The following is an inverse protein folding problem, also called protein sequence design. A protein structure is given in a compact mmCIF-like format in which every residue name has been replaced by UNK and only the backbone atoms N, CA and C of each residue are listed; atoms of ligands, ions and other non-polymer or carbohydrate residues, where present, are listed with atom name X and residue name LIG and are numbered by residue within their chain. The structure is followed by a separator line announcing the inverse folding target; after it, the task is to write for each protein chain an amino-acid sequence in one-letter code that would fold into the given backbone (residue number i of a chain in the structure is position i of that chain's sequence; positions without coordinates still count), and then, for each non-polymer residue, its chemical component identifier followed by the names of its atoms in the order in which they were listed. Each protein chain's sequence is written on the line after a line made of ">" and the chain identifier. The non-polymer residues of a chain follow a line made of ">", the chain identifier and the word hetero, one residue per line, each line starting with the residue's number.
data_IF_205447327855
#
_entry.id   IF_205447327855
#
_cell.length_a   1.000
_cell.length_b   1.000
_cell.length_c   1.000
_cell.angle_alpha   90.00
_cell.angle_beta   90.00
_cell.angle_gamma   90.00
#
_symmetry.space_group_name_H-M   'P 1'
#
loop_
_entity.id
_entity.type
_entity.pdbx_description
1 polymer ?
#
# COMPACT_ATOMS: atom_id res chain seq x y z
N UNK A 1 33.19 14.05 -10.88
CA UNK A 1 33.01 13.10 -9.75
C UNK A 1 32.11 11.90 -9.92
N UNK A 2 32.71 10.74 -9.11
CA UNK A 2 31.65 9.47 -9.52
C UNK A 2 30.36 10.01 -8.60
N UNK A 3 29.20 9.19 -9.52
CA UNK A 3 28.18 10.08 -9.03
C UNK A 3 27.94 8.68 -8.16
N UNK A 4 27.59 8.71 -6.92
CA UNK A 4 27.59 7.66 -5.67
C UNK A 4 25.77 7.58 -5.81
N UNK A 5 25.88 6.11 -5.55
CA UNK A 5 24.14 6.08 -5.75
C UNK A 5 23.70 5.44 -4.19
N UNK A 6 22.90 6.13 -3.64
CA UNK A 6 22.49 5.86 -2.62
C UNK A 6 21.12 5.31 -2.74
N UNK A 7 20.97 4.59 -1.90
CA UNK A 7 19.64 3.38 -1.94
C UNK A 7 18.90 2.79 -0.90
N UNK A 8 17.83 3.37 -0.48
CA UNK A 8 17.24 3.38 0.62
C UNK A 8 15.77 2.25 0.62
N UNK A 9 15.67 1.65 1.93
CA UNK A 9 14.85 0.29 1.73
C UNK A 9 14.32 0.25 2.85
N UNK A 10 12.21 -0.21 2.47
CA UNK A 10 11.22 0.23 3.29
C UNK A 10 10.57 -1.20 3.17
N UNK A 11 10.91 -2.06 2.53
CA UNK A 11 9.83 -3.22 2.57
C UNK A 11 10.73 -4.49 2.92
N UNK A 12 11.15 -4.18 4.03
CA UNK A 12 11.72 -5.03 4.69
C UNK A 12 12.23 -4.28 6.25
N UNK A 13 13.21 -5.12 6.72
CA UNK A 13 14.07 -4.00 7.22
C UNK A 13 14.58 -2.78 6.95
N UNK A 14 14.80 -0.93 7.87
CA UNK A 14 15.18 -0.16 7.10
C UNK A 14 16.14 -0.21 6.85
N UNK A 15 16.61 -0.23 5.33
CA UNK A 15 17.85 0.08 4.87
C UNK A 15 18.34 1.23 4.12
N UNK A 16 19.98 2.10 3.81
CA UNK A 16 20.31 2.90 3.80
C UNK A 16 21.88 2.47 3.23
N UNK A 17 22.03 2.47 1.58
CA UNK A 17 22.87 1.33 1.35
C UNK A 17 23.71 2.89 0.57
N UNK A 18 25.33 3.03 0.46
CA UNK A 18 25.92 3.87 -0.62
C UNK A 18 26.54 2.95 -1.69
N UNK A 19 26.55 2.86 -2.72
CA UNK A 19 27.34 2.07 -3.82
C UNK A 19 27.24 0.46 -3.02
N UNK A 20 25.76 0.14 -2.79
CA UNK A 20 25.49 -1.01 -2.65
C UNK A 20 26.09 -1.40 -0.68
N UNK A 21 26.97 -0.48 -0.30
CA UNK A 21 27.47 -0.46 0.96
C UNK A 21 26.44 -0.17 2.09
N UNK A 22 25.83 -1.36 3.09
CA UNK A 22 25.08 -0.55 3.75
C UNK A 22 25.76 0.03 5.14
N UNK A 23 24.82 1.59 5.68
CA UNK A 23 25.46 2.33 6.35
C UNK A 23 24.42 2.01 7.57
N UNK A 24 25.38 1.58 8.74
CA UNK A 24 24.64 1.90 9.77
C UNK A 24 23.45 2.97 10.22
N UNK A 25 22.30 2.78 10.68
CA UNK A 25 21.45 3.99 10.86
C UNK A 25 21.45 4.80 11.90
N UNK A 26 21.69 3.83 12.91
CA UNK A 26 21.98 4.19 14.36
C UNK A 26 20.68 3.62 14.80
N UNK A 27 19.96 4.75 16.51
CA UNK A 27 19.28 3.92 17.11
C UNK A 27 17.74 4.20 16.63
N UNK A 28 16.84 3.37 16.81
CA UNK A 28 15.56 3.33 17.12
C UNK A 28 14.92 4.67 16.36
N UNK A 29 14.67 5.34 17.14
CA UNK A 29 14.19 6.60 17.14
C UNK A 29 14.60 7.66 15.81
N UNK A 30 16.18 7.07 15.83
CA UNK A 30 16.77 8.00 14.77
C UNK A 30 16.33 7.62 12.84
N UNK A 31 16.13 6.12 13.16
CA UNK A 31 15.81 5.19 12.01
C UNK A 31 14.43 5.36 12.00
N UNK A 32 13.52 5.22 12.54
CA UNK A 32 12.17 5.87 12.27
C UNK A 32 11.66 7.43 11.97
N UNK A 33 12.89 8.69 12.04
CA UNK A 33 12.83 9.93 11.71
C UNK A 33 12.93 9.58 10.43
N UNK A 34 13.87 8.57 10.23
CA UNK A 34 14.37 8.60 8.33
C UNK A 34 13.05 7.74 7.47
N UNK A 35 12.67 6.56 8.36
CA UNK A 35 11.40 6.07 7.81
C UNK A 35 10.39 6.93 7.24
N UNK A 36 10.00 7.92 8.24
CA UNK A 36 9.11 8.76 8.17
C UNK A 36 9.10 9.84 7.10
N UNK A 37 10.48 9.78 6.90
CA UNK A 37 10.78 11.30 6.43
C UNK A 37 10.93 10.57 4.48
N UNK A 38 11.73 8.98 4.50
CA UNK A 38 11.36 8.21 3.14
C UNK A 38 9.83 8.14 2.79
N UNK A 39 9.07 7.76 3.87
CA UNK A 39 7.33 7.27 3.57
C UNK A 39 6.99 8.39 2.64
N UNK A 40 7.22 10.21 3.04
CA UNK A 40 6.40 11.30 2.94
C UNK A 40 8.40 11.61 1.61
N UNK A 41 8.48 10.60 0.85
CA UNK A 41 9.41 11.03 0.07
C UNK A 41 9.24 12.22 -0.65
N UNK A 42 10.14 13.27 -0.76
CA UNK A 42 9.50 14.42 -2.08
C UNK A 42 8.64 15.37 -1.70
N UNK A 43 8.09 15.09 0.03
CA UNK A 43 7.04 16.30 0.93
C UNK A 43 7.87 16.55 1.92
N UNK A 44 7.62 17.83 2.69
CA UNK A 44 7.78 18.38 3.87
C UNK A 44 7.20 17.75 4.70
N UNK A 45 7.57 17.22 5.84
CA UNK A 45 7.59 16.63 7.24
C UNK A 45 7.33 17.05 8.39
N UNK A 46 6.77 18.15 8.95
CA UNK A 46 6.33 18.97 10.34
C UNK A 46 7.25 18.19 11.41
N UNK A 47 7.88 19.22 12.30
CA UNK A 47 8.47 18.54 13.33
C UNK A 47 7.50 17.70 13.82
N UNK A 48 6.63 18.66 14.50
CA UNK A 48 5.34 18.04 15.54
C UNK A 48 4.90 16.50 15.09
N UNK A 49 4.60 16.47 13.73
CA UNK A 49 4.50 14.94 12.98
C UNK A 49 5.71 13.88 13.39
N UNK A 50 6.93 14.52 13.08
CA UNK A 50 7.87 13.72 13.87
C UNK A 50 8.20 13.66 15.34
N UNK A 51 7.60 14.25 15.62
CA UNK A 51 7.25 13.88 17.50
C UNK A 51 6.36 13.24 17.96
N UNK A 52 5.13 13.26 17.37
CA UNK A 52 4.10 12.28 17.80
C UNK A 52 4.07 11.09 17.27
N UNK A 53 4.65 10.99 15.91
CA UNK A 53 5.35 9.30 15.41
C UNK A 53 6.49 8.70 16.25
N UNK A 54 7.08 9.28 17.10
CA UNK A 54 8.55 9.12 17.58
C UNK A 54 7.84 8.60 19.41
N UNK A 55 7.19 9.36 20.01
CA UNK A 55 6.44 9.36 21.13
C UNK A 55 4.90 9.40 21.46
N UNK A 56 4.25 9.27 20.67
CA UNK A 56 2.44 9.27 20.82
C UNK A 56 2.46 10.64 21.55
N UNK A 57 1.53 10.14 22.73
CA UNK A 57 1.17 10.70 23.71
C UNK A 57 2.43 11.41 24.93
N UNK A 58 3.00 10.76 24.35
CA UNK A 58 4.19 11.30 25.56
C UNK A 58 5.97 11.54 25.12
N UNK A 59 5.19 12.71 24.55
CA UNK A 59 6.85 13.63 24.15
C UNK A 59 7.64 13.47 25.25
N UNK A 60 9.19 13.85 25.44
CA UNK A 60 9.91 14.59 26.17
C UNK A 60 10.03 15.98 26.03
N UNK A 61 10.48 16.75 27.19
CA UNK A 61 10.42 18.37 27.04
C UNK A 61 11.37 19.04 26.38
N UNK A 62 12.47 17.79 25.93
CA UNK A 62 14.04 17.81 24.43
C UNK A 62 13.40 17.46 23.69
N UNK A 63 12.01 16.77 22.89
CA UNK A 63 11.49 16.70 21.84
C UNK A 63 12.29 16.99 20.53
N UNK A 64 11.65 18.30 20.63
CA UNK A 64 12.53 19.27 18.99
C UNK A 64 14.23 18.67 19.21
N UNK A 65 14.48 19.19 20.52
CA UNK A 65 16.35 19.28 20.37
C UNK A 65 16.79 17.62 19.91
N UNK A 66 16.09 16.64 20.21
CA UNK A 66 16.26 15.14 19.79
C UNK A 66 16.01 15.03 18.51
N UNK A 67 15.14 15.61 17.63
CA UNK A 67 14.94 15.69 16.13
C UNK A 67 15.73 16.58 15.44
N UNK A 68 16.75 18.02 16.24
CA UNK A 68 17.22 18.29 15.38
C UNK A 68 18.57 17.57 15.37
N UNK A 69 19.20 16.40 16.40
CA UNK A 69 19.95 15.96 16.46
C UNK A 69 20.06 14.57 15.37
N UNK A 70 18.99 13.49 15.55
CA UNK A 70 18.56 12.99 14.84
C UNK A 70 18.98 13.33 13.49
N UNK A 71 18.45 14.48 13.01
CA UNK A 71 18.65 14.53 11.15
C UNK A 71 20.12 15.22 10.92
N UNK A 72 20.66 15.72 12.41
CA UNK A 72 22.30 16.10 12.20
C UNK A 72 23.15 14.77 11.85
N UNK A 73 22.75 13.97 12.75
CA UNK A 73 23.24 12.83 12.17
C UNK A 73 23.04 11.83 11.31
N UNK A 74 22.23 11.79 10.54
CA UNK A 74 21.71 11.72 9.59
C UNK A 74 22.22 12.16 8.62
N UNK A 75 22.49 13.33 8.47
CA UNK A 75 22.64 14.25 7.44
C UNK A 75 24.71 13.92 7.83
N UNK A 76 25.39 13.32 8.75
CA UNK A 76 26.36 12.95 8.85
C UNK A 76 26.39 11.89 8.39
N UNK A 77 26.15 11.00 8.23
CA UNK A 77 26.03 9.41 7.15
C UNK A 77 25.95 10.00 5.77
N UNK A 78 24.84 10.12 5.69
CA UNK A 78 25.17 11.13 4.09
C UNK A 78 26.74 11.78 3.62
N UNK A 79 26.76 12.36 4.22
CA UNK A 79 27.94 13.24 4.04
C UNK A 79 29.12 12.65 3.98
N UNK A 80 29.32 11.56 4.95
CA UNK A 80 30.16 10.46 5.00
C UNK A 80 30.30 9.59 4.10
N UNK A 81 29.16 9.21 3.61
CA UNK A 81 29.53 8.92 1.89
C UNK A 81 29.38 9.21 0.90
N UNK A 82 29.67 10.83 0.85
CA UNK A 82 30.25 11.56 -0.40
C UNK A 82 28.68 12.30 -0.48
N UNK A 83 27.76 12.02 -0.04
CA UNK A 83 26.45 12.96 -0.76
C UNK A 83 26.25 13.87 -0.51
N UNK A 84 25.97 15.12 -0.94
CA UNK A 84 25.88 16.34 -0.56
C UNK A 84 24.61 16.50 0.47
N UNK A 85 24.45 16.09 1.70
CA UNK A 85 23.65 16.23 3.28
C UNK A 85 22.54 17.19 2.94
N UNK A 86 22.37 18.02 2.65
CA UNK A 86 21.52 19.39 2.68
C UNK A 86 20.98 19.73 1.46
N UNK A 87 20.98 19.00 -0.06
CA UNK A 87 20.56 18.37 -0.89
C UNK A 87 19.00 17.78 -0.78
N UNK A 88 19.83 16.28 -0.07
CA UNK A 88 19.03 14.96 -0.18
C UNK A 88 18.08 15.31 1.43
N UNK A 89 18.84 15.73 2.46
CA UNK A 89 18.21 15.90 3.50
C UNK A 89 17.63 17.54 4.17
N UNK A 90 16.77 18.35 3.15
CA UNK A 90 16.52 19.48 3.06
C UNK A 90 15.80 19.93 4.27
N UNK A 91 15.88 21.18 4.77
CA UNK A 91 15.27 22.07 6.25
C UNK A 91 14.37 22.12 5.28
N UNK A 92 13.09 22.40 5.26
CA UNK A 92 11.50 22.38 4.58
C UNK A 92 10.69 23.09 5.26
N UNK A 93 10.22 24.40 5.88
CA UNK A 93 9.18 24.75 6.56
C UNK A 93 8.11 24.14 6.23
N UNK A 94 7.54 24.02 7.08
CA UNK A 94 7.78 23.68 8.85
C UNK A 94 8.34 22.36 9.52
N UNK A 95 8.83 21.69 8.65
CA UNK A 95 10.39 20.64 8.57
C UNK A 95 11.22 20.20 7.79
N UNK A 96 11.14 18.76 7.70
CA UNK A 96 11.87 18.39 6.84
C UNK A 96 11.98 17.50 5.75
N UNK A 97 12.47 17.46 4.64
CA UNK A 97 12.07 16.73 3.53
C UNK A 97 13.69 15.74 3.22
N UNK A 98 13.19 14.86 2.45
CA UNK A 98 14.09 13.80 2.13
C UNK A 98 13.68 13.99 0.54
N UNK A 99 14.36 14.13 -0.32
CA UNK A 99 14.61 14.34 -1.82
C UNK A 99 15.66 13.23 -2.17
N UNK A 100 14.55 12.67 -2.89
CA UNK A 100 15.34 10.93 -3.31
C UNK A 100 14.45 10.79 -5.04
N UNK A 101 14.80 10.42 -5.67
CA UNK A 101 14.99 9.56 -6.95
C UNK A 101 13.54 8.49 -6.67
N UNK A 102 13.17 8.27 -7.59
CA UNK A 102 11.82 7.13 -7.52
C UNK A 102 12.78 5.91 -7.45
N UNK A 103 14.03 6.00 -8.04
CA UNK A 103 14.29 4.49 -8.58
C UNK A 103 15.34 4.54 -7.25
N UNK A 104 16.07 5.47 -6.92
CA UNK A 104 16.40 5.21 -5.10
C UNK A 104 16.13 4.27 -4.19
N UNK A 105 14.64 3.83 -4.22
CA UNK A 105 14.37 3.47 -3.14
C UNK A 105 13.63 1.79 -3.31
N UNK A 106 13.14 0.71 -2.89
CA UNK A 106 12.87 -0.53 -2.77
C UNK A 106 11.45 0.13 -3.35
N UNK A 107 10.79 0.55 -2.66
CA UNK A 107 8.84 0.76 -2.85
C UNK A 107 8.55 1.49 -4.06
N UNK A 108 9.58 2.61 -4.51
CA UNK A 108 9.35 3.35 -5.67
C UNK A 108 9.76 2.60 -6.65
N UNK A 109 11.02 1.62 -6.81
CA UNK A 109 10.96 0.31 -8.22
C UNK A 109 9.77 -0.59 -8.19
N UNK A 110 9.25 -1.15 -7.14
CA UNK A 110 8.27 -1.99 -6.66
C UNK A 110 7.14 -1.45 -7.44
N UNK A 111 6.76 -0.22 -7.30
CA UNK A 111 5.78 0.83 -7.78
C UNK A 111 5.70 0.87 -9.33
N UNK A 112 7.15 1.37 -9.47
CA UNK A 112 7.27 1.48 -11.16
C UNK A 112 7.15 -0.03 -12.20
N UNK A 113 7.88 -0.99 -10.95
CA UNK A 113 7.58 -2.59 -11.83
C UNK A 113 6.38 -2.69 -11.61
N UNK A 114 5.44 -2.65 -10.88
CA UNK A 114 3.63 -3.05 -11.26
C UNK A 114 3.21 -2.23 -12.07
N UNK A 115 3.29 -1.20 -12.24
CA UNK A 115 2.31 -0.44 -13.23
C UNK A 115 3.31 -0.86 -14.70
N UNK A 116 4.43 -0.85 -14.82
CA UNK A 116 4.64 -1.45 -16.13
C UNK A 116 4.92 -2.99 -16.08
N UNK A 117 4.34 -3.63 -15.27
CA UNK A 117 3.19 -4.63 -15.37
C UNK A 117 1.74 -4.84 -15.72
N UNK A 118 1.31 -4.40 -15.42
CA UNK A 118 0.02 -4.03 -15.16
C UNK A 118 -0.61 -3.03 -16.60
N UNK A 119 0.47 -2.26 -17.50
CA UNK A 119 0.52 -1.70 -18.53
C UNK A 119 0.26 -2.91 -19.82
N UNK A 120 1.50 -3.56 -19.38
CA UNK A 120 1.87 -4.88 -19.94
C UNK A 120 0.94 -6.01 -20.57
N UNK A 121 -0.21 -5.89 -19.11
CA UNK A 121 -1.17 -6.94 -19.36
C UNK A 121 -2.51 -6.63 -19.66
N UNK A 122 -2.35 -5.09 -19.87
CA UNK A 122 -3.49 -4.14 -20.29
C UNK A 122 -3.67 -4.29 -22.24
N UNK A 123 -2.50 -4.07 -22.50
CA UNK A 123 -2.12 -4.56 -23.89
C UNK A 123 -1.56 -6.07 -24.31
N UNK A 124 -2.18 -7.40 -23.44
CA UNK A 124 -2.30 -8.70 -24.08
C UNK A 124 -0.87 -8.98 -24.01
N UNK A 125 0.46 -8.08 -23.32
CA UNK A 125 1.88 -8.85 -23.23
C UNK A 125 2.27 -9.23 -21.91
N UNK A 126 1.64 -10.82 -22.09
CA UNK A 126 1.63 -11.51 -20.57
C UNK A 126 3.05 -12.01 -20.19
N UNK A 127 3.87 -12.03 -20.97
CA UNK A 127 5.20 -12.35 -20.90
C UNK A 127 6.22 -10.92 -19.83
N UNK A 128 5.65 -9.89 -20.89
CA UNK A 128 6.64 -8.58 -20.37
C UNK A 128 5.94 -7.97 -19.00
N UNK A 129 4.63 -8.93 -18.55
CA UNK A 129 3.93 -8.60 -17.13
C UNK A 129 4.19 -9.50 -16.26
N UNK A 130 4.58 -10.74 -16.96
CA UNK A 130 5.08 -11.73 -15.87
C UNK A 130 6.58 -11.01 -14.95
N UNK A 131 7.46 -10.82 -16.22
CA UNK A 131 9.12 -10.19 -16.09
C UNK A 131 8.63 -8.78 -15.20
N UNK A 132 8.13 -7.68 -15.35
CA UNK A 132 7.87 -6.57 -14.40
C UNK A 132 6.91 -7.06 -13.07
N UNK A 133 6.16 -7.96 -12.91
CA UNK A 133 5.46 -8.14 -11.50
C UNK A 133 6.32 -9.02 -10.78
N UNK A 134 7.32 -10.26 -11.37
CA UNK A 134 8.52 -10.75 -10.84
C UNK A 134 9.26 -9.40 -10.14
N UNK A 135 9.91 -8.37 -11.05
CA UNK A 135 10.54 -7.44 -10.61
C UNK A 135 10.48 -6.46 -9.74
N UNK A 136 9.00 -7.02 -9.87
CA UNK A 136 8.32 -5.79 -8.81
C UNK A 136 8.45 -6.75 -7.12
N UNK A 137 8.19 -8.04 -7.07
CA UNK A 137 8.02 -9.02 -6.22
C UNK A 137 9.52 -9.04 -5.49
N UNK A 138 10.51 -8.78 -6.43
CA UNK A 138 11.53 -9.19 -5.51
C UNK A 138 12.29 -7.74 -4.86
N UNK A 139 11.90 -6.53 -4.74
CA UNK A 139 12.06 -5.46 -4.38
C UNK A 139 12.04 -6.23 -2.26
N UNK A 140 10.96 -6.52 -2.17
CA UNK A 140 10.51 -6.99 -0.95
C UNK A 140 11.21 -8.64 -0.34
N UNK A 141 12.32 -7.75 0.56
CA UNK A 141 13.36 -8.42 1.57
C UNK A 141 12.62 -9.12 3.21
N UNK A 142 11.68 -8.49 3.22
CA UNK A 142 10.39 -8.97 4.55
C UNK A 142 9.44 -8.46 4.32
N UNK A 143 9.13 -8.15 5.66
CA UNK A 143 7.89 -6.98 6.42
C UNK A 143 8.32 -5.65 6.54
N UNK A 144 7.06 -5.35 6.38
CA UNK A 144 7.66 -3.41 6.16
C UNK A 144 8.12 -2.93 7.21
N UNK A 145 9.86 -2.30 7.33
CA UNK A 145 10.14 -1.89 7.98
C UNK A 145 10.03 -2.69 9.67
N UNK A 146 10.58 -4.02 9.75
CA UNK A 146 10.51 -5.01 10.62
C UNK A 146 11.14 -4.38 11.99
N UNK A 147 12.32 -3.76 11.44
CA UNK A 147 13.07 -3.14 13.06
C UNK A 147 12.34 -1.94 13.96
N UNK A 148 11.62 -1.70 13.14
CA UNK A 148 10.76 -0.25 13.84
C UNK A 148 9.09 -0.53 13.97
N UNK A 149 8.53 -2.24 14.33
CA UNK A 149 7.43 -2.62 14.15
C UNK A 149 6.65 -1.65 15.64
N UNK A 150 7.68 -1.83 16.80
CA UNK A 150 7.04 -1.24 18.07
C UNK A 150 6.60 0.30 17.67
N UNK A 151 6.82 1.10 16.33
CA UNK A 151 6.34 2.26 16.14
C UNK A 151 5.08 2.59 15.42
N UNK A 152 4.04 2.97 16.47
CA UNK A 152 2.47 2.43 15.70
C UNK A 152 2.33 3.03 14.26
N UNK A 153 3.13 4.20 13.52
CA UNK A 153 2.81 4.48 12.16
C UNK A 153 3.61 3.59 11.52
N UNK A 154 4.01 2.42 11.48
CA UNK A 154 4.47 1.43 10.98
C UNK A 154 2.97 0.71 10.42
N UNK A 155 2.44 0.60 11.52
CA UNK A 155 0.77 -0.77 11.46
C UNK A 155 0.56 -0.45 10.12
N UNK A 156 -0.07 0.75 10.21
CA UNK A 156 -1.40 0.63 9.13
C UNK A 156 -0.51 0.85 7.46
N UNK A 157 1.10 1.55 7.52
CA UNK A 157 1.72 1.82 6.11
C UNK A 157 2.04 0.36 5.67
N UNK A 158 2.48 -0.73 6.62
CA UNK A 158 3.00 -2.33 6.17
C UNK A 158 1.82 -2.72 6.02
N UNK A 159 0.20 -2.57 6.79
CA UNK A 159 -1.02 -3.32 5.83
C UNK A 159 -0.90 -3.08 5.06
N UNK A 160 -1.10 -1.84 4.51
CA UNK A 160 -1.51 -0.99 3.02
C UNK A 160 -0.71 -1.32 2.35
N UNK A 161 0.25 -1.88 2.54
CA UNK A 161 1.94 -2.18 1.31
C UNK A 161 1.56 -3.87 1.39
N UNK A 162 0.95 -4.36 1.89
CA UNK A 162 1.15 -5.47 2.17
C UNK A 162 -0.22 -5.90 1.06
N UNK A 163 -1.29 -5.08 0.76
CA UNK A 163 -2.83 -5.15 0.04
C UNK A 163 -1.71 -5.43 -1.57
N UNK A 164 -1.00 -4.36 -1.66
CA UNK A 164 -0.37 -3.96 -2.78
C UNK A 164 0.53 -5.37 -3.07
N UNK A 165 1.23 -5.73 -2.45
CA UNK A 165 1.88 -6.80 -2.46
C UNK A 165 0.90 -8.17 -3.08
N UNK A 166 -0.18 -8.48 -2.11
CA UNK A 166 -1.30 -9.53 -2.14
C UNK A 166 -1.86 -9.17 -3.82
N UNK A 167 -2.08 -7.73 -4.69
CA UNK A 167 -2.49 -7.12 -6.12
C UNK A 167 -1.52 -8.01 -6.75
N UNK A 168 -0.22 -7.71 -6.49
CA UNK A 168 0.80 -7.63 -7.22
C UNK A 168 0.94 -9.89 -7.77
N UNK A 169 1.29 -10.72 -6.86
CA UNK A 169 1.04 -11.48 -6.45
C UNK A 169 -0.05 -12.11 -7.69
N UNK A 170 -1.54 -11.77 -7.27
CA UNK A 170 -2.28 -11.70 -8.06
C UNK A 170 -2.32 -11.79 -9.59
N UNK A 171 -1.80 -10.38 -9.99
CA UNK A 171 -1.92 -9.93 -11.63
C UNK A 171 -0.57 -10.89 -11.87
N UNK A 172 0.44 -11.44 -11.13
CA UNK A 172 1.46 -12.28 -11.40
C UNK A 172 0.68 -13.44 -11.88
N UNK A 173 0.43 -14.23 -11.03
CA UNK A 173 -0.27 -15.56 -11.20
C UNK A 173 -1.58 -15.16 -12.38
N UNK A 174 -2.10 -14.25 -12.64
CA UNK A 174 -2.98 -14.24 -14.28
C UNK A 174 -1.46 -14.20 -14.97
N UNK A 175 -0.90 -13.69 -15.24
CA UNK A 175 0.05 -13.47 -16.26
C UNK A 175 0.73 -14.66 -16.77
N UNK A 176 1.22 -15.75 -15.75
CA UNK A 176 1.45 -17.17 -16.07
C UNK A 176 0.72 -17.79 -16.57
N UNK A 177 -0.79 -17.98 -15.79
CA UNK A 177 -1.72 -18.47 -16.23
C UNK A 177 -2.14 -18.40 -18.03
N UNK A 178 -1.90 -17.18 -18.19
CA UNK A 178 -2.61 -16.45 -19.50
C UNK A 178 -1.20 -16.81 -20.45
N UNK A 179 -0.31 -17.10 -20.02
CA UNK A 179 1.15 -17.75 -20.80
C UNK A 179 1.07 -18.98 -20.67
N UNK A 180 0.10 -19.99 -20.22
CA UNK A 180 0.23 -21.32 -20.18
C UNK A 180 0.70 -22.03 -19.25
N UNK A 181 1.32 -21.08 -17.92
CA UNK A 181 2.31 -21.94 -16.99
C UNK A 181 1.68 -21.97 -16.26
N UNK A 182 -0.11 -22.51 -15.88
CA UNK A 182 -0.76 -22.66 -14.75
C UNK A 182 -0.17 -23.68 -13.37
N UNK A 183 0.39 -24.70 -14.15
CA UNK A 183 0.81 -25.39 -13.21
C UNK A 183 1.90 -25.00 -12.52
N UNK A 184 2.61 -23.98 -12.81
CA UNK A 184 3.64 -23.41 -12.15
C UNK A 184 3.50 -22.55 -10.51
N UNK A 185 2.27 -21.90 -11.10
CA UNK A 185 1.99 -21.01 -9.93
C UNK A 185 1.21 -21.74 -8.69
N UNK A 186 0.83 -22.83 -8.83
CA UNK A 186 -0.22 -23.65 -7.97
C UNK A 186 0.91 -23.63 -6.41
N UNK A 187 1.95 -24.10 -6.58
CA UNK A 187 2.46 -24.53 -4.97
C UNK A 187 2.76 -22.82 -4.81
N UNK A 188 2.62 -22.06 -5.32
CA UNK A 188 2.70 -20.41 -4.47
C UNK A 188 1.70 -19.80 -4.06
N UNK A 189 0.29 -19.97 -5.06
CA UNK A 189 -0.93 -19.74 -4.82
C UNK A 189 -1.53 -21.12 -3.27
N UNK A 190 -0.66 -21.83 -3.76
CA UNK A 190 -1.67 -22.62 -1.94
C UNK A 190 -1.08 -21.96 -0.97
N UNK A 191 0.07 -21.38 -0.94
CA UNK A 191 1.02 -20.63 0.10
C UNK A 191 0.63 -19.37 0.50
N UNK A 192 0.18 -18.89 -0.19
CA UNK A 192 -0.26 -17.65 -0.54
C UNK A 192 -1.82 -17.14 0.13
N UNK A 193 -2.49 -18.62 -0.16
CA UNK A 193 -4.08 -18.61 0.43
C UNK A 193 -4.19 -19.09 1.37
N UNK A 194 -3.04 -19.68 2.59
CA UNK A 194 -2.61 -20.55 3.54
C UNK A 194 -2.24 -18.77 4.64
N UNK A 195 -1.46 -18.19 3.82
CA UNK A 195 -1.28 -16.67 4.64
C UNK A 195 -2.27 -15.92 4.59
N UNK A 196 -3.01 -15.55 3.61
CA UNK A 196 -3.89 -14.56 3.40
C UNK A 196 -5.54 -15.22 3.07
N UNK A 197 -5.44 -15.87 4.00
CA UNK A 197 -7.03 -17.04 3.39
C UNK A 197 -8.38 -16.02 2.89
N UNK A 198 -8.13 -15.16 3.41
CA UNK A 198 -9.52 -14.04 3.36
C UNK A 198 -9.40 -13.45 2.06
N UNK A 199 -8.35 -13.76 1.18
CA UNK A 199 -8.13 -12.90 -0.45
C UNK A 199 -8.69 -13.40 -0.85
N UNK A 200 -9.84 -13.35 -1.61
CA UNK A 200 -11.11 -14.07 -2.20
C UNK A 200 -10.07 -14.09 -3.94
N UNK A 201 -9.46 -13.12 -4.34
CA UNK A 201 -8.44 -13.30 -5.72
C UNK A 201 -7.46 -14.08 -5.71
N UNK A 202 -7.01 -14.66 -4.21
CA UNK A 202 -5.78 -15.16 -4.56
C UNK A 202 -6.25 -16.91 -4.99
N UNK A 203 -7.55 -17.17 -4.31
CA UNK A 203 -8.13 -18.26 -4.61
C UNK A 203 -9.07 -18.46 -5.84
N UNK A 204 -9.17 -17.19 -6.43
CA UNK A 204 -9.92 -17.27 -8.07
C UNK A 204 -8.93 -18.11 -8.86
N UNK A 205 -7.36 -17.38 -8.54
CA UNK A 205 -5.85 -17.74 -9.39
C UNK A 205 -5.90 -19.36 -8.99
N UNK A 206 -5.80 -19.73 -7.55
CA UNK A 206 -5.86 -20.78 -7.27
C UNK A 206 -6.89 -22.03 -8.11
N UNK A 207 -7.75 -21.93 -8.29
CA UNK A 207 -8.73 -22.71 -8.68
C UNK A 207 -8.96 -22.85 -10.13
N UNK A 208 -8.56 -21.58 -10.54
CA UNK A 208 -8.37 -21.77 -11.81
C UNK A 208 -7.05 -22.52 -12.36
N UNK A 209 -6.11 -22.23 -11.69
CA UNK A 209 -4.67 -23.10 -11.80
C UNK A 209 -4.95 -24.28 -12.16
N UNK A 210 -5.76 -24.81 -11.09
CA UNK A 210 -6.25 -26.10 -10.65
C UNK A 210 -6.63 -26.55 -11.85
N UNK A 211 -7.67 -25.90 -12.29
CA UNK A 211 -9.06 -26.15 -13.50
C UNK A 211 -8.18 -26.58 -14.74
N UNK A 212 -7.53 -25.54 -15.36
CA UNK A 212 -6.32 -25.57 -16.17
C UNK A 212 -5.58 -26.83 -16.63
N UNK A 213 -5.20 -27.06 -15.11
CA UNK A 213 -4.14 -28.03 -15.41
C UNK A 213 -4.93 -29.79 -14.88
N UNK A 214 -6.01 -29.87 -16.10
CA UNK A 214 -7.07 -30.76 -15.37
C UNK A 214 -7.03 -31.55 -13.97
N UNK A 215 -7.22 -30.86 -13.07
CA UNK A 215 -7.43 -30.85 -11.97
C UNK A 215 -8.58 -30.24 -11.05
N UNK A 216 -9.82 -30.74 -11.91
CA UNK A 216 -11.02 -30.58 -11.70
C UNK A 216 -11.68 -30.91 -10.21
N UNK A 217 -11.03 -31.82 -9.84
CA UNK A 217 -11.41 -32.22 -8.54
C UNK A 217 -11.00 -31.15 -7.31
N UNK A 218 -9.66 -30.94 -7.49
CA UNK A 218 -8.89 -30.15 -6.59
C UNK A 218 -9.28 -28.51 -7.25
N UNK A 219 -10.09 -27.93 -7.92
CA UNK A 219 -10.42 -27.00 -8.29
C UNK A 219 -11.84 -26.76 -7.51
N UNK A 220 -12.81 -27.79 -7.16
CA UNK A 220 -13.68 -27.67 -6.72
C UNK A 220 -13.54 -27.88 -5.29
N UNK A 221 -12.76 -28.74 -4.72
CA UNK A 221 -11.98 -28.98 -3.22
C UNK A 221 -11.55 -27.51 -3.01
N UNK A 222 -10.98 -26.60 -4.13
CA UNK A 222 -10.24 -24.80 -3.24
C UNK A 222 -11.37 -24.33 -3.15
N UNK A 223 -12.71 -24.73 -3.86
CA UNK A 223 -13.85 -23.73 -3.65
C UNK A 223 -14.57 -24.03 -2.38
N UNK A 224 -14.93 -25.18 -2.12
CA UNK A 224 -15.23 -25.44 -1.02
C UNK A 224 -14.63 -24.99 0.23
N UNK A 225 -12.97 -25.06 0.63
CA UNK A 225 -12.36 -24.66 1.67
C UNK A 225 -12.55 -23.46 1.62
N UNK A 226 -11.99 -22.47 0.49
CA UNK A 226 -12.96 -21.04 0.89
C UNK A 226 -13.89 -20.76 1.44
N UNK A 227 -15.06 -21.66 0.86
CA UNK A 227 -16.17 -20.84 1.11
C UNK A 227 -16.32 -21.27 2.74
N UNK A 228 -15.80 -22.57 2.94
CA UNK A 228 -15.98 -22.69 4.45
C UNK A 228 -14.97 -21.55 5.84
N UNK A 229 -13.96 -21.41 5.23
CA UNK A 229 -13.31 -20.51 5.56
C UNK A 229 -13.68 -18.90 5.56
N UNK A 230 -14.55 -18.52 4.65
CA UNK A 230 -15.34 -17.24 4.74
C UNK A 230 -16.52 -17.41 5.30
N UNK A 231 -17.34 -18.83 5.62
CA UNK A 231 -18.73 -18.87 6.66
C UNK A 231 -17.97 -19.35 7.94
N UNK A 232 -17.06 -20.07 8.05
CA UNK A 232 -16.30 -20.02 9.64
C UNK A 232 -16.09 -19.02 10.37
N UNK A 233 -15.16 -18.04 9.78
CA UNK A 233 -14.06 -17.48 10.14
C UNK A 233 -14.80 -15.93 10.21
N UNK A 234 -15.86 -15.82 8.93
CA UNK A 234 -16.42 -14.35 9.13
C UNK A 234 -17.37 -14.34 8.63
N UNK A 235 -18.27 -15.51 8.64
CA UNK A 235 -19.87 -15.44 8.51
C UNK A 235 -20.50 -14.93 7.76
N UNK A 236 -19.72 -14.81 6.34
CA UNK A 236 -20.17 -14.63 4.61
C UNK A 236 -20.01 -15.72 4.14
N UNK A 237 -20.83 -15.48 2.72
CA UNK A 237 -20.27 -15.75 1.68
C UNK A 237 -19.25 -15.67 0.46
N UNK A 238 -19.05 -16.84 0.28
CA UNK A 238 -17.97 -16.51 -1.47
C UNK A 238 -18.40 -14.96 -2.61
N UNK A 239 -17.99 -14.49 -2.63
CA UNK A 239 -18.25 -13.14 -4.00
C UNK A 239 -18.93 -13.86 -5.10
N UNK A 240 -19.51 -12.62 -5.94
CA UNK A 240 -19.58 -13.25 -7.35
C UNK A 240 -18.87 -13.99 -8.39
N UNK A 241 -17.37 -13.29 -8.18
CA UNK A 241 -16.31 -14.36 -8.72
C UNK A 241 -16.11 -15.20 -8.49
N UNK A 242 -15.91 -15.61 -7.56
CA UNK A 242 -15.61 -17.20 -6.77
C UNK A 242 -16.86 -18.12 -7.05
N UNK A 243 -18.01 -17.60 -7.03
CA UNK A 243 -19.25 -18.38 -7.60
C UNK A 243 -19.40 -18.31 -8.63
N UNK A 244 -19.39 -17.90 -9.40
CA UNK A 244 -19.57 -17.51 -10.88
C UNK A 244 -18.34 -18.71 -11.18
N UNK A 245 -16.97 -18.16 -11.19
CA UNK A 245 -15.77 -19.20 -11.20
C UNK A 245 -16.35 -21.12 -10.92
N UNK A 246 -16.80 -21.00 -9.65
CA UNK A 246 -17.71 -22.57 -9.16
C UNK A 246 -18.22 -23.32 -10.55
N UNK A 247 -19.17 -22.11 -10.62
CA UNK A 247 -20.32 -22.57 -11.55
C UNK A 247 -20.05 -23.08 -13.29
N UNK A 248 -18.77 -22.17 -13.52
CA UNK A 248 -18.46 -22.61 -14.61
C UNK A 248 -17.46 -24.06 -14.83
N UNK A 249 -17.06 -24.13 -13.84
CA UNK A 249 -16.22 -25.48 -13.37
C UNK A 249 -16.89 -27.07 -13.11
N UNK A 250 -18.22 -26.60 -12.64
CA UNK A 250 -18.93 -27.77 -12.34
C UNK A 250 -19.53 -27.89 -13.68
N UNK A 251 -19.63 -27.07 -14.49
CA UNK A 251 -20.55 -27.45 -16.19
C UNK A 251 -19.35 -28.01 -17.53
N UNK A 252 -17.99 -27.69 -16.62
CA UNK A 252 -16.80 -27.92 -17.42
C UNK A 252 -16.92 -26.76 -18.54
N UNK A 253 -17.37 -25.69 -18.10
CA UNK A 253 -17.07 -24.65 -19.55
C UNK A 253 -15.43 -24.29 -19.50
N UNK A 254 -15.64 -23.91 -20.65
CA UNK A 254 -13.79 -23.37 -21.12
C UNK A 254 -13.51 -21.94 -20.20
N UNK A 255 -12.48 -21.39 -19.96
CA UNK A 255 -12.19 -20.11 -19.29
C UNK A 255 -11.10 -19.92 -20.17
N UNK A 256 -11.95 -18.52 -20.49
CA UNK A 256 -11.13 -17.18 -21.21
C UNK A 256 -9.86 -15.97 -20.84
N UNK A 257 -8.57 -17.15 -19.95
CA UNK A 257 -8.19 -16.33 -18.93
C UNK A 257 -7.20 -15.43 -19.53
N UNK A 258 -6.61 -15.03 -20.74
CA UNK A 258 -6.31 -14.19 -21.49
C UNK A 258 -7.37 -12.64 -21.45
N UNK A 259 -8.83 -12.93 -21.79
CA UNK A 259 -9.93 -12.13 -21.79
C UNK A 259 -9.67 -11.28 -20.24
N UNK A 260 -9.65 -12.37 -19.20
CA UNK A 260 -10.08 -11.95 -17.68
C UNK A 260 -8.45 -11.28 -17.43
N UNK A 261 -7.57 -11.99 -16.86
CA UNK A 261 -6.49 -10.81 -17.28
C UNK A 261 -6.22 -9.61 -17.66
N UNK A 262 -6.66 -9.64 -19.28
CA UNK A 262 -6.82 -8.13 -19.75
C UNK A 262 -7.54 -7.03 -19.63
N UNK A 263 -8.88 -7.67 -18.88
CA UNK A 263 -9.66 -6.79 -18.05
C UNK A 263 -9.22 -6.61 -17.20
N UNK A 264 -8.80 -7.24 -15.96
CA UNK A 264 -8.40 -7.28 -14.18
C UNK A 264 -7.14 -5.52 -14.65
N UNK A 265 -6.45 -6.18 -16.06
CA UNK A 265 -5.36 -5.04 -16.03
C UNK A 265 -5.76 -3.73 -16.36
N UNK A 266 -7.16 -3.60 -17.26
CA UNK A 266 -7.61 -2.42 -18.28
C UNK A 266 -8.24 -1.45 -16.84
N UNK A 267 -9.02 -1.93 -15.88
CA UNK A 267 -9.49 -1.89 -14.74
C UNK A 267 -8.78 -1.38 -13.76
N UNK A 268 -7.54 -2.05 -13.69
CA UNK A 268 -6.02 -1.11 -13.05
C UNK A 268 -5.65 0.01 -13.61
N UNK A 269 -5.13 -0.36 -14.55
CA UNK A 269 -4.56 0.93 -15.94
C UNK A 269 -5.59 2.54 -14.97
N UNK A 270 -6.80 1.76 -15.41
CA UNK A 270 -8.30 3.33 -14.80
C UNK A 270 -7.92 4.03 -13.59
N UNK A 271 -7.63 3.29 -12.54
CA UNK A 271 -7.20 3.59 -10.87
C UNK A 271 -5.94 4.21 -11.28
N UNK A 272 -4.95 3.82 -11.61
CA UNK A 272 -3.51 4.19 -11.73
C UNK A 272 -3.58 5.73 -13.00
N UNK A 273 -4.23 6.13 -13.78
CA UNK A 273 -4.65 6.78 -14.82
C UNK A 273 -5.03 8.08 -13.38
N UNK A 274 -5.87 7.51 -12.83
CA UNK A 274 -6.68 8.64 -11.93
C UNK A 274 -6.23 9.13 -10.59
N UNK A 275 -4.77 8.43 -10.25
CA UNK A 275 -3.88 8.73 -9.07
C UNK A 275 -2.68 9.44 -10.12
N UNK A 276 -2.31 9.75 -10.81
CA UNK A 276 -1.37 10.22 -11.89
C UNK A 276 -1.65 11.31 -13.27
N UNK A 277 -3.21 11.48 -13.17
CA UNK A 277 -3.53 12.70 -13.80
C UNK A 277 -2.91 14.12 -12.83
N UNK A 278 -2.19 15.06 -13.67
CA UNK A 278 -1.68 15.66 -14.85
C UNK A 278 -0.12 16.08 -14.25
N UNK A 279 0.35 15.97 -15.12
CA UNK A 279 1.77 17.41 -15.02
C UNK A 279 3.05 17.05 -14.11
N UNK A 280 2.98 15.58 -13.92
CA UNK A 280 4.66 15.23 -13.35
C UNK A 280 4.31 15.68 -11.94
N UNK A 281 3.50 15.87 -11.09
CA UNK A 281 3.27 15.66 -9.67
C UNK A 281 1.62 14.74 -9.59
N UNK A 282 2.27 13.96 -8.18
CA UNK A 282 0.97 13.56 -8.01
C UNK A 282 -0.27 14.33 -7.42
N UNK A 283 -1.56 13.10 -7.91
CA UNK A 283 -2.41 13.92 -7.90
C UNK A 283 -3.14 13.95 -6.42
N UNK A 284 -3.46 15.13 -5.49
CA UNK A 284 -4.37 15.28 -4.53
C UNK A 284 -5.74 15.27 -4.14
N UNK A 285 -5.81 13.43 -3.48
CA UNK A 285 -6.62 13.02 -3.26
C UNK A 285 -7.53 14.38 -1.97
N UNK A 286 -8.08 13.90 -2.20
CA UNK A 286 -9.59 14.68 -0.97
C UNK A 286 -10.74 13.59 0.06
N UNK A 287 -11.25 14.09 1.13
CA UNK A 287 -12.10 13.70 1.62
C UNK A 287 -13.39 14.98 1.44
N UNK A 288 -14.33 14.73 1.16
CA UNK A 288 -15.48 16.32 0.32
C UNK A 288 -16.47 15.49 1.55
N UNK A 289 -16.33 16.79 2.73
CA UNK A 289 -17.42 16.11 3.64
C UNK A 289 -18.29 17.00 3.20
N UNK A 290 -19.96 16.22 3.76
CA UNK A 290 -21.48 16.79 3.00
C UNK A 290 -21.84 18.18 3.02
N UNK A 291 -21.15 18.22 4.36
CA UNK A 291 -21.45 19.68 4.54
C UNK A 291 -20.34 21.34 4.07
N UNK A 292 -19.68 20.79 3.14
CA UNK A 292 -18.61 21.34 2.50
C UNK A 292 -17.51 21.53 2.80
N UNK A 293 -16.93 21.29 4.07
CA UNK A 293 -15.53 21.03 4.18
C UNK A 293 -14.87 20.10 3.06
N UNK A 294 -13.32 20.42 2.78
CA UNK A 294 -12.73 19.32 1.62
C UNK A 294 -11.40 19.26 2.53
N UNK A 295 -11.14 18.18 3.05
CA UNK A 295 -9.56 17.43 3.35
C UNK A 295 -8.36 17.06 2.50
N UNK A 296 -7.65 17.79 2.04
CA UNK A 296 -6.35 17.23 1.11
C UNK A 296 -5.79 16.37 1.82
N UNK A 297 -5.60 15.41 1.63
CA UNK A 297 -4.60 14.14 1.78
C UNK A 297 -3.40 14.16 1.24
N UNK A 298 -2.41 14.95 2.12
CA UNK A 298 -0.97 15.48 1.24
C UNK A 298 0.09 14.68 1.72
N UNK A 299 -0.31 13.61 3.01
CA UNK A 299 0.88 13.02 3.53
C UNK A 299 0.33 11.57 2.89
N UNK A 300 1.94 10.66 3.04
CA UNK A 300 1.81 8.84 2.81
C UNK A 300 0.64 8.45 3.83
N UNK A 301 0.31 9.12 4.92
CA UNK A 301 -0.57 8.51 6.04
C UNK A 301 -1.69 9.99 6.79
N UNK A 302 -2.77 9.75 6.44
CA UNK A 302 -3.52 11.06 6.77
C UNK A 302 -4.37 10.24 7.94
N UNK A 303 -4.21 11.02 9.60
CA UNK A 303 -4.85 10.60 10.25
C UNK A 303 -6.24 10.51 10.56
N UNK A 304 -7.47 10.32 11.05
CA UNK A 304 -8.79 10.86 11.18
C UNK A 304 -8.93 10.39 12.79
N UNK A 305 -9.47 11.25 13.66
CA UNK A 305 -10.20 10.86 14.82
C UNK A 305 -10.33 11.95 15.44
N UNK A 306 -10.80 12.02 16.98
CA UNK A 306 -11.44 12.98 17.74
C UNK A 306 -10.01 14.07 18.46
N UNK A 307 -9.22 13.64 18.40
CA UNK A 307 -8.13 14.21 19.27
C UNK A 307 -7.41 15.23 18.18
N UNK A 308 -7.03 16.41 18.78
CA UNK A 308 -6.10 17.86 17.94
C UNK A 308 -4.84 16.96 17.40
N UNK A 309 -4.64 15.77 17.58
CA UNK A 309 -3.43 15.72 16.86
C UNK A 309 -3.57 15.10 15.52
N UNK A 310 -4.82 14.30 15.27
CA UNK A 310 -4.87 13.91 13.82
C UNK A 310 -5.06 15.16 12.82
N UNK A 311 -5.08 14.34 11.73
CA UNK A 311 -4.94 15.29 10.61
C UNK A 311 -6.39 16.08 10.07
N UNK A 312 -7.28 15.05 10.23
CA UNK A 312 -8.77 15.12 10.14
C UNK A 312 -9.16 15.07 11.21
N UNK A 313 -9.97 16.32 12.31
CA UNK A 313 -10.32 16.26 13.52
C UNK A 313 -11.81 16.02 13.31
N UNK A 314 -12.67 15.04 14.24
CA UNK A 314 -13.90 15.54 14.20
C UNK A 314 -14.70 14.95 15.70
N UNK A 315 -14.60 16.18 15.83
CA UNK A 315 -15.57 16.59 17.09
C UNK A 315 -16.57 15.64 18.03
N UNK A 316 -17.07 15.04 17.05
CA UNK A 316 -18.03 13.94 17.73
C UNK A 316 -17.50 12.83 19.24
N UNK A 317 -17.70 12.96 20.25
CA UNK A 317 -17.88 11.90 21.36
C UNK A 317 -18.14 10.64 21.05
N UNK A 318 -18.70 10.23 19.57
CA UNK A 318 -18.55 8.99 19.36
C UNK A 318 -17.40 8.29 18.24
N UNK A 319 -16.59 9.14 17.86
CA UNK A 319 -15.34 9.86 17.34
C UNK A 319 -14.50 8.64 18.48
N UNK A 320 -13.71 7.29 17.95
CA UNK A 320 -12.39 7.09 18.59
C UNK A 320 -11.49 8.35 18.69
N UNK A 321 -10.50 8.12 19.48
CA UNK A 321 -9.39 9.40 19.99
C UNK A 321 -8.75 9.29 18.74
N UNK A 322 -8.12 8.39 18.31
CA UNK A 322 -7.34 7.74 16.55
C UNK A 322 -8.59 7.21 16.22
N UNK A 323 -8.95 7.06 15.20
CA UNK A 323 -10.08 6.39 14.35
C UNK A 323 -10.07 5.87 13.43
N UNK A 324 -9.34 6.24 12.25
CA UNK A 324 -9.04 5.74 11.23
C UNK A 324 -8.06 6.22 10.31
N UNK A 325 -6.93 5.43 9.39
CA UNK A 325 -5.63 6.02 9.09
C UNK A 325 -6.12 6.16 7.36
N UNK A 326 -5.93 6.92 6.54
CA UNK A 326 -6.09 6.83 4.97
C UNK A 326 -4.60 6.74 4.32
N UNK A 327 -3.97 5.65 4.00
CA UNK A 327 -2.90 5.53 3.77
C UNK A 327 -2.42 5.17 2.23
N UNK A 328 -1.70 6.15 1.39
CA UNK A 328 -1.18 6.34 0.14
C UNK A 328 0.10 5.51 -0.57
N UNK A 329 -0.10 4.49 -0.91
CA UNK A 329 0.75 3.52 -1.43
C UNK A 329 1.65 3.98 -2.50
N UNK A 330 1.14 5.18 -3.08
CA UNK A 330 2.42 5.66 -4.00
C UNK A 330 1.30 4.84 -5.97
N UNK A 331 0.28 3.69 -4.95
CA UNK A 331 -0.21 3.09 -6.24
C UNK A 331 -1.88 3.22 -6.10
N UNK A 332 -2.58 3.80 -4.63
CA UNK A 332 -3.80 3.21 -3.98
C UNK A 332 -3.85 4.42 -2.93
N UNK A 333 -5.30 4.55 -2.87
CA UNK A 333 -5.56 5.25 -1.32
C UNK A 333 -5.98 4.04 -0.46
N UNK A 334 -5.66 3.54 0.71
CA UNK A 334 -6.39 2.88 1.56
C UNK A 334 -6.56 3.00 3.00
N UNK A 335 -8.04 3.08 3.27
CA UNK A 335 -8.78 3.25 4.58
C UNK A 335 -8.09 2.02 5.68
N UNK A 336 -7.62 2.09 6.59
CA UNK A 336 -7.70 1.71 7.85
C UNK A 336 -8.42 1.73 8.94
N UNK A 337 -9.44 0.95 9.36
CA UNK A 337 -9.93 1.42 10.99
C UNK A 337 -8.64 1.07 11.72
N UNK A 338 -8.81 2.18 13.30
CA UNK A 338 -7.71 1.86 13.96
C UNK A 338 -8.39 0.63 15.10
N UNK A 339 -9.49 0.27 14.64
CA UNK A 339 -9.93 -0.69 16.34
C UNK A 339 -11.00 -0.26 16.50
N UNK A 340 -11.98 0.95 15.70
CA UNK A 340 -12.54 1.89 16.48
C UNK A 340 -13.57 1.33 16.96
N UNK A 341 -14.62 1.86 18.04
CA UNK A 341 -15.27 1.50 18.25
C UNK A 341 -16.93 1.78 17.63
N UNK A 342 -16.82 2.48 16.35
CA UNK A 342 -17.78 1.95 15.90
C UNK A 342 -18.00 2.05 14.63
N UNK A 343 -16.32 1.51 13.97
CA UNK A 343 -15.86 1.14 12.68
C UNK A 343 -16.11 2.65 11.99
N UNK A 344 -15.32 2.13 10.36
CA UNK A 344 -15.23 2.69 9.37
C UNK A 344 -16.38 1.96 8.55
N UNK A 345 -16.74 2.45 7.53
CA UNK A 345 -17.67 2.04 6.67
C UNK A 345 -17.64 2.44 5.18
N UNK A 346 -17.44 1.98 4.19
CA UNK A 346 -16.86 1.97 2.52
C UNK A 346 -18.13 1.86 2.18
N UNK A 347 -18.80 2.93 1.08
CA UNK A 347 -19.86 2.13 0.12
C UNK A 347 -21.21 1.53 1.41
N UNK A 348 -21.13 2.18 2.08
CA UNK A 348 -22.70 1.76 3.11
C UNK A 348 -21.77 0.20 3.68
N UNK A 349 -21.45 -0.49 3.80
CA UNK A 349 -20.50 -1.33 3.96
C UNK A 349 -19.95 -1.34 5.03
N UNK A 350 -19.64 -2.19 6.31
CA UNK A 350 -18.36 -1.46 7.69
C UNK A 350 -17.27 -2.41 6.96
N UNK A 351 -16.46 -1.66 7.04
CA UNK A 351 -14.70 -3.04 6.53
C UNK A 351 -14.68 -3.40 8.11
N UNK A 352 -13.52 -3.99 7.58
CA UNK A 352 -13.00 -5.09 8.72
C UNK A 352 -11.87 -4.17 9.63
N UNK A 353 -10.80 -4.58 8.47
CA UNK A 353 -9.67 -3.37 8.87
C UNK A 353 -8.91 -2.94 8.37
N UNK A 354 -8.84 -2.95 6.58
CA UNK A 354 -8.58 -2.10 5.45
C UNK A 354 -9.38 -2.35 4.34
N UNK A 355 -10.27 -1.43 3.58
CA UNK A 355 -10.21 -1.36 2.04
C UNK A 355 -9.80 -0.06 1.39
N UNK A 356 -9.21 -0.41 0.12
CA UNK A 356 -8.84 0.52 -1.12
C UNK A 356 -9.80 1.27 -1.45
N UNK A 357 -9.96 2.36 -1.48
CA UNK A 357 -10.80 3.56 -1.56
C UNK A 357 -10.62 3.70 -3.45
N UNK A 358 -11.43 3.85 -3.57
CA UNK A 358 -12.05 4.44 -5.51
C UNK A 358 -12.52 5.38 -5.32
N UNK A 359 -12.35 6.45 -6.49
CA UNK A 359 -12.89 7.85 -6.38
C UNK A 359 -14.47 7.69 -6.91
N UNK A 360 -14.89 8.80 -6.21
CA UNK A 360 -16.14 8.60 -5.75
C UNK A 360 -16.95 8.03 -4.62
N UNK A 361 -16.02 6.85 -3.82
CA UNK A 361 -16.64 6.32 -2.77
C UNK A 361 -16.91 6.80 -1.30
N UNK A 362 -18.05 6.60 -0.88
CA UNK A 362 -18.66 6.63 0.09
C UNK A 362 -18.16 6.58 0.81
N UNK A 363 -17.29 7.28 2.10
CA UNK A 363 -17.09 6.99 3.76
C UNK A 363 -17.66 7.54 4.44
N UNK A 364 -17.90 6.58 5.52
CA UNK A 364 -18.69 7.13 7.02
C UNK A 364 -17.84 6.70 8.15
N UNK A 365 -17.92 7.34 9.09
CA UNK A 365 -17.19 7.52 10.50
C UNK A 365 -18.31 8.04 11.01
N UNK A 366 -18.92 7.63 11.89
CA UNK A 366 -20.06 7.69 13.09
C UNK A 366 -21.17 8.00 11.96
N UNK A 367 -20.92 9.66 12.45
CA UNK A 367 -22.49 10.66 12.22
C UNK A 367 -21.45 11.21 10.80
N UNK A 368 -20.54 11.13 10.60
CA UNK A 368 -19.79 11.80 9.29
C UNK A 368 -19.86 11.23 8.17
N UNK A 369 -20.22 11.97 6.60
CA UNK A 369 -19.75 11.26 5.39
C UNK A 369 -19.21 11.68 4.86
N UNK A 370 -18.55 11.33 4.18
CA UNK A 370 -17.34 11.91 2.84
C UNK A 370 -17.75 11.17 1.55
N UNK A 371 -17.55 11.88 0.38
CA UNK A 371 -17.18 11.48 -0.61
C UNK A 371 -15.35 11.41 -1.04
N UNK A 372 -14.98 10.63 -0.84
CA UNK A 372 -13.22 10.30 -1.31
C UNK A 372 -13.49 10.72 -2.93
N UNK A 373 -12.32 11.64 -3.11
CA UNK A 373 -12.08 11.99 -4.54
C UNK A 373 -10.50 12.16 -4.87
N UNK A 374 -10.25 11.76 -6.14
CA UNK A 374 -9.02 11.91 -6.76
C UNK A 374 -8.93 13.41 -7.66
N UNK A 375 -8.51 14.32 -6.93
CA UNK A 375 -8.93 15.45 -7.82
C UNK A 375 -7.91 15.75 -8.96
N UNK A 376 -7.92 15.74 -10.28
CA UNK A 376 -7.47 16.32 -11.51
C UNK A 376 -7.50 18.02 -11.17
N UNK A 377 -6.50 18.69 -11.07
CA UNK A 377 -5.91 20.10 -10.44
C UNK A 377 -6.91 21.30 -11.38
N UNK A 378 -7.89 21.15 -11.85
CA UNK A 378 -8.33 22.20 -12.42
C UNK A 378 -9.89 22.68 -11.58
N UNK A 379 -9.83 22.69 -10.48
CA UNK A 379 -10.87 22.84 -9.47
C UNK A 379 -9.86 23.37 -8.36
N UNK A 380 -8.67 24.43 -7.94
CA UNK A 380 -7.82 25.17 -7.81
C UNK A 380 -8.16 26.57 -7.02
#
# INVERSE_FOLDING_TARGET
>A
MVDKRLELGLLGPLEMSVDGTLVALGTPKQRAVLALLLMNRNSPVAVDRLITALWDDQPPSGARASIHSYVSNLRKLLGGAGIEPRMVLAAAPPGYRLNIDENAYDLGRFIAEKTAGVHAAASGKFEDASRHLTAALAEWRGPVLEDLREFGFVDTFATSLVEEKILVHGAKAEAEIACGRASAVITELEALTTEHPYREPLWAQLITAYYLTDRQSDALAAYRRVKATLADDLGIDPGPTLRSLNEQILRQEPLDVKRTAKTAAVDTVTVLEQHTMVSGQQAIAYLHEALGRSYPLRAAATRIGRLGDNDIILDSPKVSRHHAVIVDTGTSFIINDLRSSNGVHVQHERIRSAATLRDGDHVRICDYEFTFQIAADSDA
#
